data_IF_459420455775
#
_entry.id   IF_459420455775
#
_cell.length_a   1.000
_cell.length_b   1.000
_cell.length_c   1.000
_cell.angle_alpha   90.00
_cell.angle_beta   90.00
_cell.angle_gamma   90.00
#
_symmetry.space_group_name_H-M   'P 1'
#
loop_
_entity.id
_entity.type
_entity.pdbx_description
1 polymer ?
#
# COMPACT_ATOMS: atom_id res chain seq x y z
N UNK A 1 -23.64 17.05 -3.32
CA UNK A 1 -22.66 18.02 -2.45
C UNK A 1 -21.35 17.91 -2.97
N UNK A 2 -21.02 18.18 -4.09
CA UNK A 2 -19.42 18.81 -4.43
C UNK A 2 -19.08 19.03 -3.20
N UNK A 3 -17.86 18.17 -2.70
CA UNK A 3 -17.19 18.24 -1.26
C UNK A 3 -15.95 18.86 -2.23
N UNK A 4 -15.42 19.89 -2.24
CA UNK A 4 -14.22 20.52 -2.37
C UNK A 4 -12.85 19.67 -1.50
N UNK A 5 -12.40 19.05 -3.21
CA UNK A 5 -10.85 18.45 -2.84
C UNK A 5 -10.42 19.95 -2.33
N UNK A 6 -10.52 19.79 -0.56
CA UNK A 6 -9.14 19.98 -0.06
C UNK A 6 -7.70 20.05 -0.76
N UNK A 7 -6.99 20.75 -2.05
CA UNK A 7 -5.87 20.64 -2.30
C UNK A 7 -5.02 21.25 -1.38
N UNK A 8 -4.62 20.22 -1.02
CA UNK A 8 -3.12 20.16 0.17
C UNK A 8 -1.88 20.36 -1.00
N UNK A 9 -1.00 21.66 -1.18
CA UNK A 9 -0.09 21.46 -1.95
C UNK A 9 0.83 20.36 -1.51
N UNK A 10 1.30 19.29 -2.76
CA UNK A 10 2.57 18.79 -2.33
C UNK A 10 3.40 18.94 -2.10
N UNK A 11 4.48 19.23 -1.17
CA UNK A 11 5.67 19.53 -0.51
C UNK A 11 6.62 19.00 -1.51
N UNK A 12 6.57 17.36 -1.87
CA UNK A 12 7.46 16.93 -2.20
C UNK A 12 6.77 15.90 -3.58
N UNK A 13 7.53 15.89 -4.61
CA UNK A 13 6.62 15.04 -5.62
C UNK A 13 7.97 13.96 -6.14
N UNK A 14 7.81 12.52 -6.34
CA UNK A 14 8.83 12.05 -6.87
C UNK A 14 7.98 10.85 -7.93
N UNK A 15 8.42 10.37 -8.77
CA UNK A 15 8.14 8.88 -9.29
C UNK A 15 8.50 7.72 -9.77
N UNK A 16 8.07 6.82 -8.99
CA UNK A 16 8.35 5.12 -8.73
C UNK A 16 8.65 4.96 -9.91
N UNK A 17 9.25 4.18 -11.09
CA UNK A 17 9.11 3.32 -11.92
C UNK A 17 8.47 2.11 -11.86
N UNK A 18 7.91 1.93 -12.83
CA UNK A 18 7.92 0.08 -12.64
C UNK A 18 8.93 -0.84 -12.44
N UNK A 19 8.48 -1.73 -11.65
CA UNK A 19 9.75 -2.71 -11.21
C UNK A 19 10.51 -1.91 -10.08
N UNK A 20 10.23 -0.44 -9.53
CA UNK A 20 10.85 -0.20 -8.94
C UNK A 20 10.15 0.05 -7.55
N UNK A 21 11.04 -0.02 -6.09
CA UNK A 21 11.09 -0.01 -5.00
C UNK A 21 11.48 1.34 -4.14
N UNK A 22 10.88 1.41 -2.66
CA UNK A 22 11.24 2.46 -1.67
C UNK A 22 10.62 2.43 -0.30
N UNK A 23 11.57 2.57 0.46
CA UNK A 23 11.03 2.98 1.95
C UNK A 23 11.19 4.78 2.04
N UNK A 24 10.20 4.74 3.29
CA UNK A 24 10.60 6.37 3.76
C UNK A 24 9.53 6.61 5.04
N UNK A 25 9.38 7.66 5.91
CA UNK A 25 8.68 8.02 7.07
C UNK A 25 8.25 8.70 6.42
N UNK A 26 6.90 8.39 6.42
CA UNK A 26 5.48 9.32 6.71
C UNK A 26 5.27 9.91 7.71
N UNK A 27 5.37 10.79 8.22
CA UNK A 27 5.22 11.93 9.86
C UNK A 27 4.29 11.74 9.63
N UNK A 28 3.50 11.53 10.89
CA UNK A 28 2.01 12.38 11.92
C UNK A 28 1.73 13.65 10.94
N UNK A 29 0.99 13.90 10.32
CA UNK A 29 0.29 14.82 10.11
C UNK A 29 0.54 14.84 8.58
N UNK A 30 1.19 13.55 7.96
CA UNK A 30 1.00 14.26 6.63
C UNK A 30 0.19 12.90 5.64
N UNK A 31 0.13 13.57 4.60
CA UNK A 31 -0.47 12.80 3.33
C UNK A 31 0.28 12.23 1.94
N UNK A 32 -0.26 11.13 2.08
CA UNK A 32 0.85 10.75 0.87
C UNK A 32 -0.06 10.06 -0.30
N UNK A 33 -0.16 10.72 -1.47
CA UNK A 33 -1.30 10.26 -2.58
C UNK A 33 -0.13 9.48 -3.68
N UNK A 34 -0.56 8.29 -3.80
CA UNK A 34 -0.21 7.26 -4.89
C UNK A 34 -1.03 7.62 -6.06
N UNK A 35 -0.26 7.84 -7.38
CA UNK A 35 -1.24 8.11 -8.78
C UNK A 35 -0.89 7.07 -9.70
N UNK A 36 -1.85 6.22 -10.05
CA UNK A 36 -1.83 5.48 -11.14
C UNK A 36 -1.88 5.83 -12.61
N UNK A 37 -0.19 6.45 -12.98
CA UNK A 37 0.29 7.34 -13.93
C UNK A 37 -0.56 6.21 -15.40
N UNK A 38 -0.76 5.13 -15.55
CA UNK A 38 -0.60 4.63 -17.04
C UNK A 38 -1.87 3.74 -17.19
N UNK A 39 -2.50 3.38 -16.10
CA UNK A 39 -3.69 2.35 -15.57
C UNK A 39 -3.22 0.72 -15.33
N UNK A 40 -3.87 0.01 -14.59
CA UNK A 40 -2.97 -1.15 -14.28
C UNK A 40 -1.96 -1.47 -13.38
N UNK A 41 -1.70 -0.44 -12.38
CA UNK A 41 -0.53 -0.59 -11.54
C UNK A 41 -1.30 -1.55 -10.35
N UNK A 42 -0.19 -1.94 -9.85
CA UNK A 42 -0.28 -2.46 -8.20
C UNK A 42 0.61 -1.71 -7.73
N UNK A 43 0.97 -1.36 -6.32
CA UNK A 43 1.68 -0.88 -5.79
C UNK A 43 1.36 -2.44 -4.31
N UNK A 44 2.58 -3.20 -4.00
CA UNK A 44 2.53 -3.89 -2.45
C UNK A 44 3.45 -3.09 -1.89
N UNK A 45 2.59 -2.95 -0.60
CA UNK A 45 3.31 -2.12 0.90
C UNK A 45 3.46 -2.65 1.97
N UNK A 46 3.93 -2.50 2.77
CA UNK A 46 3.72 -2.43 4.44
C UNK A 46 4.00 -1.30 5.43
N UNK A 47 3.87 -1.84 5.98
CA UNK A 47 3.62 -0.51 7.04
C UNK A 47 4.23 -0.64 8.48
N UNK A 48 5.01 0.22 8.76
CA UNK A 48 5.30 0.01 10.58
C UNK A 48 5.42 1.31 10.94
N UNK A 49 5.53 1.35 12.24
CA UNK A 49 5.46 2.36 13.45
C UNK A 49 7.14 2.58 13.05
N UNK A 50 6.94 4.18 12.67
CA UNK A 50 8.87 4.49 12.61
C UNK A 50 9.84 3.96 14.24
N UNK A 51 9.13 4.73 14.80
CA UNK A 51 10.08 4.92 16.40
C UNK A 51 9.98 3.01 16.84
N UNK A 52 8.82 2.37 17.08
CA UNK A 52 9.28 1.33 17.10
C UNK A 52 8.68 -0.16 15.77
N UNK A 53 9.79 -0.78 15.48
CA UNK A 53 9.55 -1.15 14.31
C UNK A 53 9.04 -2.51 14.54
N UNK A 54 9.14 -3.12 15.59
CA UNK A 54 8.20 -4.58 16.43
C UNK A 54 7.00 -4.38 15.71
N UNK A 55 6.15 -3.14 16.16
CA UNK A 55 4.88 -2.86 15.60
C UNK A 55 4.90 -2.13 14.02
N UNK A 56 3.63 -3.26 13.44
CA UNK A 56 3.74 -2.97 11.99
C UNK A 56 2.12 -3.55 11.47
N UNK A 57 1.98 -3.76 10.49
CA UNK A 57 0.78 -3.90 9.54
C UNK A 57 0.59 -5.25 9.81
N UNK A 58 -1.24 -5.14 10.50
CA UNK A 58 -1.58 -6.33 10.37
C UNK A 58 -2.98 -6.20 9.93
N UNK A 59 -3.13 -6.62 8.56
CA UNK A 59 -4.29 -6.89 7.81
C UNK A 59 -5.41 -7.56 8.77
N UNK A 60 -5.16 -8.66 8.99
CA UNK A 60 -6.27 -9.12 9.89
C UNK A 60 -7.02 -8.58 11.05
N UNK A 61 -6.02 -7.30 11.69
CA UNK A 61 -7.27 -6.33 11.93
C UNK A 61 -7.46 -5.19 11.42
N UNK A 62 -6.94 -5.15 10.61
CA UNK A 62 -7.23 -4.12 9.65
C UNK A 62 -8.86 -4.13 8.85
N UNK A 63 -8.63 -5.32 8.46
CA UNK A 63 -10.50 -6.52 8.04
C UNK A 63 -10.78 -6.53 9.74
N UNK A 64 -11.20 -7.11 10.47
CA UNK A 64 -11.83 -7.50 11.28
C UNK A 64 -12.60 -6.84 12.50
N UNK A 65 -11.74 -5.48 12.53
CA UNK A 65 -11.98 -4.28 13.50
C UNK A 65 -12.81 -3.26 12.24
N UNK A 66 -13.09 -3.51 10.95
CA UNK A 66 -14.40 -2.57 9.97
C UNK A 66 -15.16 -3.64 9.52
N UNK A 67 -14.78 -4.88 9.75
CA UNK A 67 -15.97 -6.06 9.07
C UNK A 67 -15.99 -5.62 7.81
N UNK A 68 -15.19 -5.94 7.05
CA UNK A 68 -14.62 -6.06 5.89
C UNK A 68 -13.63 -6.67 5.21
N UNK A 69 -13.72 -7.25 3.58
CA UNK A 69 -12.66 -7.87 3.12
C UNK A 69 -12.21 -7.09 1.90
N UNK A 70 -12.67 -5.86 2.00
CA UNK A 70 -12.80 -4.63 0.90
C UNK A 70 -12.10 -3.48 1.84
N UNK A 71 -10.52 -3.37 1.57
CA UNK A 71 -10.08 -2.07 1.80
C UNK A 71 -9.84 -1.08 0.97
N UNK A 72 -10.52 0.31 1.66
CA UNK A 72 -10.69 1.64 0.62
C UNK A 72 -10.78 2.81 1.34
N UNK A 73 -11.19 3.86 0.62
CA UNK A 73 -11.99 5.13 1.20
C UNK A 73 -12.61 5.09 2.68
N UNK A 74 -12.24 5.70 3.83
CA UNK A 74 -12.89 5.52 5.47
C UNK A 74 -12.46 4.47 5.46
N UNK A 75 -11.17 3.45 5.32
CA UNK A 75 -10.74 2.61 6.17
C UNK A 75 -9.55 2.71 6.68
N UNK A 76 -8.87 2.26 8.14
CA UNK A 76 -8.29 2.54 8.51
C UNK A 76 -6.75 1.41 8.56
N UNK A 77 -5.70 1.06 8.66
CA UNK A 77 -4.91 0.52 8.14
C UNK A 77 -4.26 0.48 9.72
N UNK A 78 -4.41 -0.86 10.38
CA UNK A 78 -3.95 -1.48 11.89
C UNK A 78 -2.53 -1.73 11.90
N UNK A 79 -2.02 -1.73 12.70
CA UNK A 79 -0.89 -2.43 13.93
C UNK A 79 -1.38 -3.64 14.54
N UNK A 80 -0.55 -4.25 14.13
CA UNK A 80 -0.84 -5.81 15.68
C UNK A 80 -0.99 -5.13 16.99
N UNK A 81 -0.04 -3.86 17.51
CA UNK A 81 -0.49 -3.42 19.33
C UNK A 81 -2.19 -2.16 18.85
N UNK A 82 -2.76 -2.58 17.86
CA UNK A 82 -4.59 -1.82 17.67
C UNK A 82 -4.40 -0.54 17.48
N UNK A 83 -3.15 -0.04 17.56
CA UNK A 83 -2.86 1.66 16.55
C UNK A 83 -3.17 1.66 14.82
N UNK A 84 -3.20 3.14 14.58
CA UNK A 84 -3.65 3.11 13.05
C UNK A 84 -2.41 3.66 12.55
N UNK A 85 -1.67 2.85 11.41
CA UNK A 85 -0.55 3.24 11.16
C UNK A 85 -0.73 4.23 9.50
N UNK A 86 -2.03 3.90 8.69
CA UNK A 86 -2.55 4.86 7.95
C UNK A 86 -4.39 4.67 7.91
N UNK A 87 -4.20 6.10 7.27
CA UNK A 87 -5.80 5.79 7.24
C UNK A 87 -6.36 6.04 5.51
N UNK A 88 -7.32 5.65 4.63
CA UNK A 88 -7.55 5.61 3.31
C UNK A 88 -8.23 6.72 3.34
N UNK A 89 -7.96 7.88 3.11
CA UNK A 89 -8.93 9.32 3.20
C UNK A 89 -9.38 9.04 1.83
N UNK A 90 -8.45 8.89 0.58
CA UNK A 90 -9.11 8.75 -0.70
C UNK A 90 -9.03 7.93 -1.55
N UNK A 91 -9.67 6.94 -2.32
CA UNK A 91 -9.60 5.77 -3.06
C UNK A 91 -10.39 6.21 -4.63
N UNK A 92 -9.82 6.34 -5.90
CA UNK A 92 -10.52 6.06 -6.67
C UNK A 92 -10.85 4.79 -7.08
N UNK A 93 -10.30 4.24 -7.12
CA UNK A 93 -10.34 2.61 -7.21
C UNK A 93 -11.08 1.98 -6.73
N UNK A 94 -11.52 2.16 -5.58
CA UNK A 94 -12.75 1.58 -4.71
C UNK A 94 -12.35 0.50 -4.40
N UNK A 95 -11.57 -0.27 -4.08
CA UNK A 95 -10.60 -1.77 -3.94
C UNK A 95 -8.59 -1.39 -3.62
N UNK A 96 -8.56 -2.12 -2.38
CA UNK A 96 -7.62 -2.68 -2.24
C UNK A 96 -7.19 -4.47 -1.83
N UNK A 97 -6.23 -4.66 -2.34
CA UNK A 97 -6.24 -6.31 -2.08
C UNK A 97 -5.45 -6.68 -1.17
N UNK A 98 -6.12 -7.51 -0.05
CA UNK A 98 -4.84 -7.98 1.30
C UNK A 98 -4.87 -9.69 0.82
N UNK A 99 -4.97 -10.12 0.37
CA UNK A 99 -4.79 -11.63 0.08
C UNK A 99 -3.47 -12.15 -0.50
N UNK A 100 -3.71 -11.50 -1.87
CA UNK A 100 -2.61 -11.92 -2.86
C UNK A 100 -0.85 -11.55 -2.89
N UNK A 101 -0.34 -11.28 -1.93
CA UNK A 101 0.47 -11.09 -1.07
C UNK A 101 1.50 -10.16 -2.31
N UNK A 102 2.63 -10.58 -2.57
CA UNK A 102 4.03 -10.34 -3.39
C UNK A 102 4.80 -11.21 -3.86
N UNK A 103 4.99 -10.81 -5.36
CA UNK A 103 5.55 -11.49 -6.70
C UNK A 103 7.24 -11.82 -6.01
N UNK A 104 7.43 -13.16 -5.52
CA UNK A 104 8.63 -13.91 -5.33
C UNK A 104 9.22 -14.44 -6.45
N UNK A 105 10.62 -14.21 -6.17
CA UNK A 105 11.43 -14.44 -7.46
C UNK A 105 11.26 -15.96 -8.19
N UNK A 106 10.93 -16.85 -7.71
CA UNK A 106 9.99 -18.34 -7.78
C UNK A 106 9.16 -18.04 -8.66
N UNK A 107 8.16 -17.29 -8.49
CA UNK A 107 6.70 -16.90 -9.62
C UNK A 107 7.13 -16.10 -10.88
N UNK A 108 8.09 -15.13 -10.83
CA UNK A 108 8.41 -14.54 -11.78
C UNK A 108 9.25 -15.18 -12.95
N UNK A 109 10.17 -15.87 -12.39
CA UNK A 109 10.72 -17.36 -13.42
C UNK A 109 9.77 -18.11 -13.84
N UNK A 110 8.88 -18.38 -12.89
CA UNK A 110 7.53 -19.07 -13.82
C UNK A 110 6.75 -18.55 -14.68
N UNK A 111 6.06 -17.25 -14.16
CA UNK A 111 5.46 -16.71 -15.39
C UNK A 111 5.97 -15.87 -16.41
N UNK A 112 7.53 -15.64 -16.28
CA UNK A 112 7.70 -14.15 -17.27
C UNK A 112 9.41 -15.13 -17.59
N UNK A 113 9.67 -15.97 -16.92
CA UNK A 113 11.03 -16.79 -17.80
C UNK A 113 12.29 -15.91 -16.87
N UNK A 114 13.32 -16.37 -17.43
CA UNK A 114 14.76 -15.85 -17.15
C UNK A 114 15.00 -14.32 -17.30
N UNK A 115 15.44 -13.56 -16.73
CA UNK A 115 15.65 -11.91 -17.20
C UNK A 115 16.89 -11.31 -15.90
N UNK A 116 17.86 -11.97 -16.54
CA UNK A 116 18.91 -11.10 -15.44
C UNK A 116 19.30 -9.51 -15.85
N UNK A 117 19.96 -9.12 -14.87
CA UNK A 117 20.48 -7.85 -15.33
C UNK A 117 21.69 -7.36 -16.11
N UNK A 118 22.48 -8.84 -16.30
CA UNK A 118 23.60 -8.42 -17.56
C UNK A 118 22.95 -8.73 -19.05
N UNK A 119 22.12 -9.48 -19.10
CA UNK A 119 21.14 -9.58 -20.16
C UNK A 119 20.06 -8.76 -20.48
N UNK A 120 19.44 -8.06 -19.68
CA UNK A 120 18.47 -7.07 -20.08
C UNK A 120 18.67 -5.67 -19.61
N UNK A 121 19.45 -5.44 -18.63
CA UNK A 121 20.14 -4.28 -18.17
C UNK A 121 18.91 -3.73 -17.48
N UNK A 122 18.29 -2.22 -17.44
CA UNK A 122 17.42 -1.71 -16.38
C UNK A 122 15.96 -2.62 -17.27
N UNK A 123 15.74 -3.26 -17.73
CA UNK A 123 14.52 -4.58 -18.33
C UNK A 123 14.60 -5.58 -17.54
N UNK A 124 15.73 -5.93 -16.65
CA UNK A 124 15.75 -7.19 -15.67
C UNK A 124 14.51 -7.41 -15.21
N UNK A 125 14.14 -8.50 -15.03
CA UNK A 125 13.01 -9.08 -14.13
C UNK A 125 13.08 -9.23 -12.81
N UNK A 126 12.10 -8.11 -12.12
CA UNK A 126 12.51 -8.10 -10.52
C UNK A 126 11.40 -8.45 -9.72
N UNK A 127 11.67 -8.89 -8.39
CA UNK A 127 10.64 -9.67 -7.75
C UNK A 127 10.11 -8.82 -6.85
N UNK A 128 9.33 -8.83 -6.11
CA UNK A 128 8.87 -7.60 -5.17
C UNK A 128 9.02 -8.34 -3.80
N UNK A 129 9.92 -9.18 -3.30
CA UNK A 129 9.90 -10.26 -2.20
C UNK A 129 11.57 -9.19 -1.61
N UNK A 130 12.30 -9.69 -3.12
CA UNK A 130 13.50 -9.32 -3.22
C UNK A 130 13.47 -7.77 -2.85
N UNK A 131 12.45 -6.92 -4.15
CA UNK A 131 12.32 -4.84 -3.44
C UNK A 131 12.46 -4.61 -2.75
N UNK A 132 11.45 -5.44 -1.54
CA UNK A 132 10.54 -4.99 -0.21
C UNK A 132 12.06 -5.41 0.54
N UNK A 133 12.53 -6.64 0.16
CA UNK A 133 13.75 -6.77 1.57
C UNK A 133 15.09 -5.68 1.21
N UNK A 134 15.44 -5.69 0.05
CA UNK A 134 16.19 -4.54 -0.29
C UNK A 134 15.96 -3.09 1.01
N UNK A 135 14.59 -2.62 0.39
CA UNK A 135 13.81 -1.21 1.41
C UNK A 135 14.11 -1.95 3.06
N UNK A 136 13.84 -2.92 3.23
CA UNK A 136 13.85 -3.25 4.84
C UNK A 136 14.95 -2.76 5.68
N UNK A 137 16.14 -3.66 4.93
CA UNK A 137 17.46 -3.78 4.82
C UNK A 137 18.02 -2.25 5.62
N UNK A 138 17.25 -1.37 4.78
CA UNK A 138 17.95 -0.18 4.84
C UNK A 138 17.61 0.68 6.42
N UNK A 139 16.57 -0.34 7.13
CA UNK A 139 16.10 0.43 8.47
C UNK A 139 16.56 -1.05 9.24
N UNK A 140 17.49 -1.89 8.90
CA UNK A 140 17.87 -2.58 9.94
C UNK A 140 17.20 -4.28 10.04
N UNK A 141 16.12 -4.20 9.33
CA UNK A 141 14.75 -4.90 9.10
C UNK A 141 15.06 -6.37 8.12
N UNK A 142 14.72 -7.56 8.44
CA UNK A 142 15.25 -8.78 7.51
C UNK A 142 13.75 -9.72 6.64
N UNK A 143 14.15 -10.40 6.77
CA UNK A 143 13.09 -11.55 6.09
C UNK A 143 11.95 -11.94 7.29
N UNK A 144 12.56 -11.81 8.20
CA UNK A 144 11.39 -11.99 9.60
C UNK A 144 10.44 -10.89 9.88
N UNK A 145 10.85 -9.89 8.94
CA UNK A 145 10.09 -8.99 9.08
C UNK A 145 9.18 -8.51 8.14
N UNK A 146 9.36 -9.19 6.94
CA UNK A 146 8.78 -9.28 5.87
C UNK A 146 7.11 -10.07 5.87
N UNK A 147 6.55 -9.03 6.39
CA UNK A 147 5.16 -9.68 6.72
C UNK A 147 4.02 -9.83 5.78
N UNK A 148 2.64 -9.64 5.75
CA UNK A 148 1.84 -9.44 4.73
C UNK A 148 1.64 -8.01 4.06
N UNK A 149 1.64 -8.13 3.05
CA UNK A 149 1.58 -6.78 2.14
C UNK A 149 -0.09 -6.36 1.93
N UNK A 150 0.14 -4.92 1.80
CA UNK A 150 -1.67 -4.39 1.01
C UNK A 150 -1.27 -4.28 -0.51
N UNK A 151 -2.24 -4.20 -1.34
CA UNK A 151 -1.70 -4.12 -2.78
C UNK A 151 -2.65 -3.33 -3.56
N UNK A 152 -2.24 -2.18 -3.88
CA UNK A 152 -2.88 -0.85 -3.72
C UNK A 152 -3.31 -0.98 -5.51
N UNK A 153 -4.50 -0.67 -5.87
CA UNK A 153 -4.80 -1.02 -6.90
C UNK A 153 -5.59 -1.86 -7.82
N UNK A 154 -5.06 -2.81 -7.21
CA UNK A 154 -5.39 -4.20 -7.38
C UNK A 154 -6.49 -5.06 -6.59
N UNK A 155 -7.17 -5.73 -7.50
CA UNK A 155 -8.64 -6.55 -6.38
C UNK A 155 -8.43 -8.05 -7.08
N UNK A 156 -9.02 -8.96 -5.66
CA UNK A 156 -8.72 -10.16 -5.79
C UNK A 156 -10.55 -9.99 -5.47
N UNK A 157 -10.66 -10.57 -6.04
CA UNK A 157 -12.18 -11.29 -5.36
C UNK A 157 -12.48 -12.89 -5.18
N UNK A 158 -13.61 -13.51 -4.60
CA UNK A 158 -13.86 -14.71 -4.54
C UNK A 158 -15.16 -15.43 -5.74
N UNK A 159 -14.97 -16.37 -6.00
CA UNK A 159 -16.25 -16.87 -6.26
C UNK A 159 -17.07 -17.73 -5.54
N UNK A 160 -18.05 -18.51 -6.01
CA UNK A 160 -18.97 -19.07 -4.99
C UNK A 160 -18.10 -20.21 -4.26
N UNK A 161 -17.39 -21.09 -5.37
CA UNK A 161 -16.47 -22.57 -4.51
C UNK A 161 -15.01 -22.15 -3.68
N UNK A 162 -15.71 -20.73 -3.45
CA UNK A 162 -14.37 -19.94 -2.69
C UNK A 162 -12.60 -19.91 -3.16
N UNK A 163 -12.64 -19.87 -4.87
CA UNK A 163 -11.56 -19.57 -6.20
C UNK A 163 -11.53 -18.13 -5.89
N UNK A 164 -10.15 -18.22 -6.08
CA UNK A 164 -9.61 -16.58 -5.78
C UNK A 164 -9.29 -16.22 -7.53
N UNK A 165 -9.87 -14.77 -7.87
CA UNK A 165 -9.45 -14.34 -8.92
C UNK A 165 -9.41 -13.12 -9.31
N UNK A 166 -8.06 -12.66 -9.73
CA UNK A 166 -7.80 -11.19 -10.22
C UNK A 166 -8.71 -10.83 -10.91
N UNK A 167 -9.36 -9.87 -10.20
CA UNK A 167 -10.35 -8.65 -11.63
C UNK A 167 -9.47 -7.55 -11.83
N UNK A 168 -9.92 -7.72 -12.96
CA UNK A 168 -8.69 -6.49 -14.25
C UNK A 168 -9.25 -5.53 -14.15
N UNK A 169 -8.34 -4.52 -14.60
CA UNK A 169 -9.11 -2.98 -15.20
C UNK A 169 -9.37 -2.30 -13.62
N UNK A 170 -9.55 -2.68 -12.60
CA UNK A 170 -9.70 -2.21 -10.96
C UNK A 170 -8.92 -0.69 -11.01
N UNK A 171 -7.79 -0.32 -11.54
CA UNK A 171 -7.31 1.04 -11.87
C UNK A 171 -6.96 1.28 -13.15
N UNK A 172 -7.22 2.63 -13.68
CA UNK A 172 -7.08 3.62 -14.28
C UNK A 172 -6.15 4.82 -14.69
N UNK A 173 -5.53 4.84 -15.37
CA UNK A 173 -4.99 6.12 -15.81
C UNK A 173 -4.75 7.67 -14.86
N UNK A 174 -4.78 7.96 -13.93
CA UNK A 174 -4.99 8.84 -13.48
C UNK A 174 -5.81 8.99 -11.86
N UNK A 175 -6.36 7.26 -11.80
CA UNK A 175 -6.83 7.26 -10.42
C UNK A 175 -5.71 6.68 -9.01
N UNK A 176 -6.05 7.18 -7.84
CA UNK A 176 -5.02 8.09 -6.31
C UNK A 176 -5.87 7.18 -5.93
N UNK A 177 -5.04 7.00 -5.03
CA UNK A 177 -5.04 6.47 -3.10
C UNK A 177 -4.46 7.20 -2.46
N UNK A 178 -4.97 7.41 -1.20
CA UNK A 178 -4.01 8.44 -0.19
C UNK A 178 -4.21 8.02 1.13
N UNK A 179 -3.34 7.94 1.75
CA UNK A 179 -2.72 7.36 2.72
C UNK A 179 -2.82 8.59 3.59
N UNK A 180 -3.34 9.17 4.96
CA UNK A 180 -2.53 9.87 5.94
C UNK A 180 -2.28 9.35 7.21
N UNK A 181 -1.43 9.47 7.68
CA UNK A 181 -0.77 9.06 8.86
C UNK A 181 -0.61 9.62 9.99
N UNK A 182 -1.77 9.03 11.32
CA UNK A 182 -1.89 9.45 12.21
C UNK A 182 -0.54 9.32 13.14
N UNK A 183 0.39 8.47 13.30
CA UNK A 183 1.35 8.54 13.65
C UNK A 183 2.50 8.67 12.61
N UNK A 184 3.84 8.63 12.93
CA UNK A 184 4.92 8.50 11.89
C UNK A 184 5.18 7.05 11.19
N UNK A 185 5.10 7.15 10.32
CA UNK A 185 4.97 5.51 9.68
C UNK A 185 5.93 5.06 8.91
N UNK A 186 6.83 4.39 9.00
CA UNK A 186 7.77 3.40 8.16
C UNK A 186 6.74 3.18 7.25
N UNK A 187 6.99 3.74 5.69
CA UNK A 187 6.01 3.17 4.57
C UNK A 187 6.97 2.60 3.55
N UNK A 188 7.13 1.06 3.32
CA UNK A 188 7.97 0.06 2.30
C UNK A 188 6.71 -0.29 1.36
N UNK A 189 7.22 0.21 0.10
CA UNK A 189 6.75 -0.55 -1.26
C UNK A 189 7.18 -0.77 -2.50
N UNK A 190 7.16 -1.51 -3.20
CA UNK A 190 7.27 -1.90 -4.46
C UNK A 190 6.64 -1.93 -5.89
N UNK A 191 6.73 -1.38 -6.65
CA UNK A 191 5.78 -1.13 -8.11
C UNK A 191 5.64 -2.16 -9.15
N UNK A 192 5.53 -3.18 -8.64
CA UNK A 192 5.31 -4.72 -9.18
C UNK A 192 4.03 -5.06 -9.57
N UNK A 193 3.95 -5.84 -10.74
CA UNK A 193 2.35 -6.66 -11.13
C UNK A 193 2.38 -7.65 -10.21
N UNK A 194 0.66 -7.43 -9.39
CA UNK A 194 0.29 -8.70 -8.58
C UNK A 194 0.47 -9.72 -9.17
N UNK A 195 0.63 -11.05 -8.22
CA UNK A 195 0.85 -12.19 -8.21
C UNK A 195 0.44 -12.76 -9.41
N UNK A 196 -1.27 -12.50 -8.99
CA UNK A 196 -2.18 -13.40 -9.92
C UNK A 196 -2.79 -12.39 -10.95
N UNK A 197 -1.85 -11.18 -11.33
CA UNK A 197 -2.37 -10.53 -12.59
C UNK A 197 -2.14 -11.59 -14.27
N UNK A 198 -3.31 -11.81 -14.15
CA UNK A 198 -3.35 -13.25 -15.75
C UNK A 198 -2.25 -12.57 -16.80
N UNK A 199 -1.92 -11.25 -17.32
CA UNK A 199 -0.66 -11.02 -17.59
C UNK A 199 0.66 -11.83 -18.06
N UNK A 200 1.00 -12.24 -19.73
CA UNK A 200 1.98 -12.72 -19.27
C UNK A 200 3.15 -12.40 -19.52
N UNK A 201 3.14 -10.96 -19.57
CA UNK A 201 4.27 -9.89 -20.09
C UNK A 201 4.67 -9.06 -18.90
N UNK A 202 6.49 -9.11 -18.49
CA UNK A 202 6.83 -8.64 -17.35
C UNK A 202 6.54 -7.22 -17.70
N UNK A 203 5.01 -6.36 -17.34
CA UNK A 203 5.26 -5.25 -17.35
C UNK A 203 4.55 -4.53 -16.51
N UNK A 204 5.32 -3.65 -15.39
CA UNK A 204 5.20 -3.28 -14.03
C UNK A 204 4.67 -2.12 -14.22
N UNK A 205 3.95 -0.97 -13.81
CA UNK A 205 3.37 0.21 -13.95
C UNK A 205 3.83 1.30 -13.12
N UNK A 206 4.39 2.38 -13.68
CA UNK A 206 4.80 3.61 -13.14
C UNK A 206 3.88 4.62 -12.00
N UNK A 207 4.23 5.15 -10.93
CA UNK A 207 3.21 5.26 -10.27
C UNK A 207 4.23 6.91 -9.91
N UNK A 208 3.25 8.13 -9.40
CA UNK A 208 3.42 9.20 -9.17
C UNK A 208 3.12 9.29 -7.78
N UNK A 209 3.93 9.85 -6.61
CA UNK A 209 4.31 9.84 -5.40
C UNK A 209 3.75 11.09 -5.02
N UNK A 210 3.57 11.77 -4.59
CA UNK A 210 2.91 13.15 -3.84
C UNK A 210 2.94 13.25 -2.51
N UNK A 211 3.60 13.83 -1.50
CA UNK A 211 3.67 14.23 -0.13
C UNK A 211 3.01 15.75 0.38
N UNK A 212 2.24 15.69 1.06
CA UNK A 212 1.32 16.98 1.33
C UNK A 212 1.18 16.88 3.39
N UNK A 213 1.45 17.72 3.73
CA UNK A 213 0.95 18.54 4.94
C UNK A 213 -0.67 18.25 5.20
N UNK A 214 -1.47 17.38 5.88
CA UNK A 214 -3.08 17.60 6.49
C UNK A 214 -3.72 17.61 7.36
N UNK A 215 -4.38 18.68 8.11
CA UNK A 215 -4.91 18.38 9.38
C UNK A 215 -5.10 17.05 9.48
N UNK A 216 -5.44 16.84 10.76
CA UNK A 216 -6.24 15.55 11.20
C UNK A 216 -7.45 15.36 10.86
N UNK A 217 -8.61 16.06 10.70
CA UNK A 217 -9.79 16.43 9.88
C UNK A 217 -9.76 15.50 8.71
N UNK A 218 -8.72 15.77 7.93
CA UNK A 218 -8.45 14.70 6.73
C UNK A 218 -9.16 13.29 6.85
N UNK A 219 -8.64 12.80 7.64
CA UNK A 219 -9.19 11.68 8.78
C UNK A 219 -10.45 11.17 9.10
N UNK A 220 -11.46 12.59 9.33
CA UNK A 220 -12.69 12.06 10.27
C UNK A 220 -13.14 11.52 9.70
N UNK A 221 -13.61 11.33 8.97
CA UNK A 221 -14.84 10.16 8.21
C UNK A 221 -14.39 8.10 8.14
N UNK A 222 -12.44 8.34 8.19
CA UNK A 222 -12.07 7.17 8.87
C UNK A 222 -11.77 6.83 10.04
N UNK A 223 -11.97 7.94 11.14
CA UNK A 223 -12.09 7.50 12.37
C UNK A 223 -13.41 7.26 12.67
N UNK A 224 -14.37 7.87 12.03
CA UNK A 224 -16.04 7.82 12.79
C UNK A 224 -16.40 6.57 11.86
N UNK A 225 -15.99 5.70 11.01
CA UNK A 225 -16.44 5.03 9.71
C UNK A 225 -16.97 3.80 10.70
N UNK A 226 -16.13 3.33 11.78
CA UNK A 226 -16.16 2.49 12.71
C UNK A 226 -16.29 2.60 13.94
N UNK A 227 -16.94 2.16 15.17
CA UNK A 227 -16.75 2.73 16.40
C UNK A 227 -14.83 1.90 17.21
N UNK A 228 -14.39 0.92 16.40
CA UNK A 228 -13.12 0.46 16.39
C UNK A 228 -12.34 0.91 15.90
N UNK A 229 -12.64 1.78 14.82
CA UNK A 229 -11.74 2.64 14.50
C UNK A 229 -11.38 4.40 15.14
N UNK A 230 -12.70 4.73 16.17
CA UNK A 230 -12.29 5.61 16.95
C UNK A 230 -11.38 5.23 18.30
N UNK A 231 -11.53 3.97 18.59
CA UNK A 231 -10.74 3.12 19.69
C UNK A 231 -9.21 3.39 18.98
N UNK A 232 -9.25 3.08 17.90
CA UNK A 232 -7.70 2.89 17.41
C UNK A 232 -7.18 4.37 17.33
N UNK A 233 -7.91 5.12 17.15
CA UNK A 233 -7.33 6.59 17.21
C UNK A 233 -6.80 7.21 18.28
N UNK A 234 -7.96 6.92 19.53
CA UNK A 234 -7.46 7.00 21.14
C UNK A 234 -6.61 6.41 21.20
N UNK A 235 -5.92 4.87 21.02
CA UNK A 235 -4.82 4.53 21.06
C UNK A 235 -3.48 4.98 20.28
N UNK A 236 -3.82 5.32 19.55
CA UNK A 236 -2.68 6.34 18.25
C UNK A 236 -2.10 7.48 19.39
N UNK A 237 -3.07 8.21 19.21
CA UNK A 237 -2.83 9.72 19.95
C UNK A 237 -2.35 9.83 21.41
N UNK A 238 -2.68 8.70 22.19
CA UNK A 238 -2.04 8.58 23.47
C UNK A 238 -0.41 8.53 23.52
N UNK A 239 0.18 7.75 22.33
CA UNK A 239 1.88 7.97 21.85
C UNK A 239 2.18 9.25 22.10
N UNK A 240 1.33 10.56 21.78
CA UNK A 240 2.18 12.07 21.54
C UNK A 240 0.79 12.51 23.06
N UNK A 241 0.19 12.38 23.58
CA UNK A 241 -0.15 12.64 24.94
C UNK A 241 0.66 13.26 26.27
#
# INVERSE_FOLDING_TARGET
>A
MTDSIELFPPFAEEMLPGGGHRSFVLKRGQLLRLTDIRGGANVSLTLLNANEKTERLNLPDSLKCQHTAKLTRGHCLYSDMGRVLAAITADTCGWSDSIGGVLCAAEVAEKYGQGRYQELRNGFLRNGTDNLLVELGKWGLGLSDLLMTLNLFSRVSVDEGGGLYFVPGNSRAGDYIELYAPMDTLVVLTALQHPMDPNPNYAPQPLKLNWMNADSSVAEHCRTSRPENERGFINTDRLFA
#
